data_IF_963925640001
#
_entry.id   IF_963925640001
#
_cell.length_a   1.000
_cell.length_b   1.000
_cell.length_c   1.000
_cell.angle_alpha   90.00
_cell.angle_beta   90.00
_cell.angle_gamma   90.00
#
_symmetry.space_group_name_H-M   'P 1'
#
loop_
_entity.id
_entity.type
_entity.pdbx_description
1 polymer ?
#
# COMPACT_ATOMS: atom_id res chain seq x y z
N UNK A 1 3.89 -18.38 -10.28
CA UNK A 1 5.16 -18.18 -9.44
C UNK A 1 4.75 -16.76 -8.97
N UNK A 2 5.00 -16.69 -7.93
CA UNK A 2 5.09 -15.05 -7.39
C UNK A 2 6.24 -14.51 -7.51
N UNK A 3 5.83 -13.29 -8.20
CA UNK A 3 6.96 -12.08 -8.73
C UNK A 3 7.49 -11.51 -7.63
N UNK A 4 8.99 -11.82 -7.46
CA UNK A 4 9.40 -11.01 -6.39
C UNK A 4 10.03 -9.31 -7.18
N UNK A 5 9.34 -8.88 -8.18
CA UNK A 5 9.83 -7.35 -8.39
C UNK A 5 9.20 -6.68 -7.57
N UNK A 6 9.81 -5.28 -7.19
CA UNK A 6 9.42 -4.50 -6.39
C UNK A 6 8.83 -3.56 -7.05
N UNK A 7 8.34 -3.57 -8.52
CA UNK A 7 7.47 -2.59 -9.18
C UNK A 7 7.31 -3.46 -10.71
N UNK A 8 5.83 -3.38 -11.18
CA UNK A 8 5.63 -4.12 -12.26
C UNK A 8 4.43 -2.46 -12.95
N UNK A 9 4.95 -3.10 -14.22
CA UNK A 9 3.45 -2.23 -15.41
C UNK A 9 1.81 -2.43 -14.68
N UNK A 10 1.40 -1.30 -15.19
CA UNK A 10 -0.13 -1.05 -15.02
C UNK A 10 -0.63 -2.71 -16.23
N UNK A 11 0.28 -3.05 -16.88
CA UNK A 11 0.08 -3.88 -18.08
C UNK A 11 -0.11 -5.11 -16.79
N UNK A 12 1.44 -5.50 -16.53
CA UNK A 12 1.14 -6.86 -16.21
C UNK A 12 0.85 -7.37 -14.90
N UNK A 13 0.66 -6.17 -14.11
CA UNK A 13 -0.74 -6.04 -12.67
C UNK A 13 -1.96 -6.82 -13.26
N UNK A 14 -2.49 -5.90 -14.16
CA UNK A 14 -3.58 -5.97 -14.86
C UNK A 14 -4.20 -7.68 -14.79
N UNK A 15 -3.45 -7.67 -15.61
CA UNK A 15 -3.23 -9.00 -16.27
C UNK A 15 -2.91 -10.09 -15.47
N UNK A 16 -2.18 -10.11 -14.69
CA UNK A 16 -1.98 -11.18 -13.66
C UNK A 16 -2.90 -11.43 -12.62
N UNK A 17 -3.72 -9.80 -11.90
CA UNK A 17 -4.46 -9.62 -11.04
C UNK A 17 -5.84 -10.58 -11.56
N UNK A 18 -5.92 -10.12 -13.26
CA UNK A 18 -7.13 -11.56 -13.65
C UNK A 18 -6.84 -13.05 -13.47
N UNK A 19 -5.80 -13.36 -13.49
CA UNK A 19 -5.12 -14.59 -13.91
C UNK A 19 -4.82 -15.17 -15.30
N UNK A 20 -4.55 -14.04 -15.88
CA UNK A 20 -3.60 -14.16 -17.28
C UNK A 20 -2.27 -13.95 -17.49
N UNK A 21 -1.65 -14.50 -18.40
CA UNK A 21 -0.40 -14.20 -18.83
C UNK A 21 -0.26 -12.65 -19.85
N UNK A 22 0.52 -11.53 -19.31
CA UNK A 22 0.61 -10.60 -19.87
C UNK A 22 1.88 -10.87 -20.77
N UNK A 23 2.42 -11.78 -21.51
CA UNK A 23 2.83 -11.81 -22.32
C UNK A 23 2.41 -12.64 -23.74
N UNK A 24 1.35 -13.38 -23.04
CA UNK A 24 0.35 -14.27 -24.30
C UNK A 24 -0.04 -13.35 -25.23
N UNK A 25 -0.40 -13.98 -26.24
CA UNK A 25 -1.18 -13.64 -27.48
C UNK A 25 -2.94 -13.66 -27.22
N UNK A 26 -3.46 -12.57 -27.05
CA UNK A 26 -4.73 -11.86 -26.83
C UNK A 26 -5.43 -11.50 -28.10
N UNK A 27 -6.50 -11.83 -28.61
CA UNK A 27 -7.21 -11.58 -29.86
C UNK A 27 -7.87 -9.98 -29.33
N UNK A 28 -8.18 -10.40 -28.24
CA UNK A 28 -9.41 -9.59 -27.38
C UNK A 28 -9.03 -9.77 -25.71
N UNK A 29 -8.76 -7.94 -25.80
CA UNK A 29 -8.38 -7.91 -23.73
C UNK A 29 -9.68 -8.90 -23.20
N UNK A 30 -9.27 -9.70 -22.17
CA UNK A 30 -10.54 -9.69 -21.31
C UNK A 30 -11.23 -8.46 -20.19
N UNK A 31 -12.39 -8.90 -20.05
CA UNK A 31 -13.32 -8.11 -19.46
C UNK A 31 -12.09 -7.56 -18.13
N UNK A 32 -12.09 -8.67 -17.01
CA UNK A 32 -11.45 -8.27 -15.97
C UNK A 32 -9.97 -7.45 -16.04
N UNK A 33 -9.67 -7.66 -16.87
CA UNK A 33 -8.20 -6.87 -16.82
C UNK A 33 -8.54 -5.44 -17.67
N UNK A 34 -9.62 -5.38 -18.56
CA UNK A 34 -9.91 -4.15 -18.80
C UNK A 34 -10.14 -3.05 -17.77
N UNK A 35 -11.53 -4.28 -16.72
CA UNK A 35 -11.46 -3.25 -15.38
C UNK A 35 -10.05 -3.07 -14.44
N UNK A 36 -9.30 -3.55 -14.36
CA UNK A 36 -8.48 -3.52 -13.39
C UNK A 36 -7.52 -2.43 -14.07
N UNK A 37 -7.21 -2.62 -15.64
CA UNK A 37 -6.62 -1.29 -16.37
C UNK A 37 -7.53 0.38 -15.82
N UNK A 38 -8.59 0.16 -16.27
CA UNK A 38 -9.32 1.43 -15.40
C UNK A 38 -9.56 1.88 -13.97
N UNK A 39 -9.70 0.75 -13.08
CA UNK A 39 -9.36 0.62 -11.70
C UNK A 39 -7.94 1.54 -11.30
N UNK A 40 -6.96 0.76 -11.98
CA UNK A 40 -5.47 1.35 -11.74
C UNK A 40 -5.46 2.60 -12.09
N UNK A 41 -5.56 2.91 -13.56
CA UNK A 41 -5.21 4.04 -14.19
C UNK A 41 -6.34 5.44 -13.28
N UNK A 42 -7.64 4.89 -13.22
CA UNK A 42 -8.30 5.94 -12.18
C UNK A 42 -7.70 6.11 -10.90
N UNK A 43 -6.97 5.28 -10.56
CA UNK A 43 -6.35 5.57 -9.13
C UNK A 43 -4.91 6.13 -8.93
N UNK A 44 -4.25 5.74 -10.27
CA UNK A 44 -2.92 6.83 -10.35
C UNK A 44 -3.16 8.19 -10.66
N UNK A 45 -4.22 8.54 -11.90
CA UNK A 45 -4.71 9.92 -12.02
C UNK A 45 -5.60 10.51 -10.93
N UNK A 46 -6.32 9.96 -9.78
CA UNK A 46 -6.56 10.88 -8.69
C UNK A 46 -5.74 11.16 -7.72
N UNK A 47 -4.25 10.65 -7.84
CA UNK A 47 -3.14 10.70 -6.78
C UNK A 47 -3.11 10.11 -5.43
N UNK A 48 -4.44 8.55 -5.93
CA UNK A 48 -4.32 7.52 -5.13
C UNK A 48 -3.21 6.33 -4.30
N UNK A 49 -2.59 6.58 -5.80
CA UNK A 49 -1.52 5.34 -6.12
C UNK A 49 -0.35 6.13 -6.52
N UNK A 50 1.03 5.91 -5.91
CA UNK A 50 1.79 6.69 -6.68
C UNK A 50 2.59 5.63 -7.62
N UNK A 51 2.38 6.56 -9.29
CA UNK A 51 3.42 5.89 -10.10
C UNK A 51 5.22 6.20 -10.37
N UNK A 52 5.82 5.20 -10.23
CA UNK A 52 7.49 5.52 -10.49
C UNK A 52 7.66 5.90 -11.68
N UNK A 53 6.90 5.42 -12.50
CA UNK A 53 6.50 6.61 -14.11
C UNK A 53 7.03 7.60 -14.25
N UNK A 54 5.22 7.58 -13.50
CA UNK A 54 4.26 9.32 -13.90
C UNK A 54 4.09 9.77 -13.10
N UNK A 55 4.96 11.15 -13.37
CA UNK A 55 4.37 12.62 -12.41
C UNK A 55 3.26 13.13 -12.33
N UNK A 56 2.67 13.39 -11.51
CA UNK A 56 1.45 14.23 -11.55
C UNK A 56 1.30 15.74 -11.87
N UNK A 57 2.53 16.63 -11.98
CA UNK A 57 2.49 17.92 -11.90
C UNK A 57 2.64 18.11 -13.23
N UNK A 58 2.09 19.29 -13.28
CA UNK A 58 2.33 19.86 -15.03
C UNK A 58 3.87 19.81 -15.40
N UNK A 59 4.25 19.71 -16.34
CA UNK A 59 5.20 19.71 -16.95
C UNK A 59 5.56 21.78 -17.25
N UNK A 60 6.91 22.36 -16.55
CA UNK A 60 6.70 23.48 -16.63
C UNK A 60 7.48 24.04 -17.87
N UNK A 61 6.56 25.16 -18.70
CA UNK A 61 7.02 25.54 -20.09
C UNK A 61 8.73 25.44 -20.52
N UNK A 62 9.08 25.96 -19.31
CA UNK A 62 10.41 26.17 -19.76
C UNK A 62 11.11 24.72 -19.45
N UNK A 63 10.65 23.72 -18.95
CA UNK A 63 11.58 22.30 -18.76
C UNK A 63 12.16 21.43 -19.79
N UNK A 64 13.30 21.37 -19.35
CA UNK A 64 13.75 20.50 -20.80
C UNK A 64 13.65 18.24 -20.45
N UNK A 65 12.81 18.13 -19.07
CA UNK A 65 12.51 16.87 -18.85
C UNK A 65 11.66 16.12 -19.90
N UNK A 66 11.92 15.24 -20.27
CA UNK A 66 11.42 14.29 -21.12
C UNK A 66 9.53 14.11 -20.39
N UNK A 67 8.43 14.59 -21.54
CA UNK A 67 7.00 14.75 -21.56
C UNK A 67 6.99 13.54 -21.06
N UNK A 68 7.19 12.33 -21.61
CA UNK A 68 6.96 10.72 -21.25
C UNK A 68 7.02 10.62 -19.39
N UNK A 69 7.48 11.34 -18.85
CA UNK A 69 7.50 11.36 -17.36
C UNK A 69 6.14 11.75 -17.01
N UNK A 70 5.50 12.90 -17.84
CA UNK A 70 4.41 14.05 -17.13
C UNK A 70 3.30 13.02 -17.46
N UNK A 71 2.22 12.72 -16.55
CA UNK A 71 0.84 12.04 -16.92
C UNK A 71 -0.03 13.02 -17.55
N UNK A 72 0.00 14.04 -17.80
CA UNK A 72 -0.91 15.00 -18.61
C UNK A 72 -0.55 14.47 -20.39
N UNK A 73 0.96 14.44 -20.41
CA UNK A 73 1.31 13.84 -21.57
C UNK A 73 0.27 12.72 -22.19
N UNK A 74 -0.50 11.96 -21.64
CA UNK A 74 -1.07 11.25 -21.68
C UNK A 74 -2.80 10.95 -21.51
N UNK A 75 -3.16 12.13 -21.51
CA UNK A 75 -4.54 12.73 -21.16
C UNK A 75 -5.28 11.96 -22.32
N UNK A 76 -4.82 11.87 -23.32
CA UNK A 76 -6.07 11.05 -24.39
C UNK A 76 -6.27 9.77 -24.13
N UNK A 77 -5.20 9.07 -23.91
CA UNK A 77 -4.86 7.62 -23.34
C UNK A 77 -5.62 6.74 -21.73
N UNK A 78 -5.66 8.20 -21.70
CA UNK A 78 -6.01 8.02 -20.28
C UNK A 78 -7.55 7.93 -19.98
N UNK A 79 -8.21 8.66 -20.62
CA UNK A 79 -9.52 9.32 -21.40
C UNK A 79 -10.03 8.15 -22.26
N UNK A 80 -9.51 7.38 -23.24
CA UNK A 80 -9.87 6.71 -24.05
C UNK A 80 -9.94 5.06 -22.83
N UNK A 81 -8.45 4.89 -22.02
CA UNK A 81 -8.63 3.66 -21.23
C UNK A 81 -9.99 3.90 -20.04
N UNK A 82 -9.97 4.98 -19.47
CA UNK A 82 -11.56 4.91 -18.39
C UNK A 82 -12.73 5.08 -18.82
N UNK A 83 -12.75 5.53 -20.24
CA UNK A 83 -13.92 5.37 -20.73
C UNK A 83 -14.19 4.06 -21.62
N UNK A 84 -12.79 3.55 -21.47
CA UNK A 84 -13.06 1.71 -22.09
C UNK A 84 -13.18 1.59 -23.33
N UNK A 85 -12.86 2.89 -24.53
CA UNK A 85 -12.45 3.22 -25.86
C UNK A 85 -11.57 2.58 -26.45
N UNK A 86 -10.10 2.23 -25.59
CA UNK A 86 -9.38 1.98 -25.98
C UNK A 86 -8.36 2.00 -25.10
N UNK A 87 -7.19 0.94 -25.03
CA UNK A 87 -6.33 0.64 -23.87
C UNK A 87 -5.00 0.42 -24.72
N UNK A 88 -4.00 1.40 -24.29
CA UNK A 88 -2.75 1.97 -24.83
C UNK A 88 -1.92 0.81 -24.62
N UNK A 89 -1.42 -0.14 -25.09
CA UNK A 89 -0.55 -1.05 -24.78
C UNK A 89 0.91 -0.64 -24.17
N UNK A 90 1.54 0.36 -25.45
CA UNK A 90 3.07 1.11 -24.87
C UNK A 90 2.12 1.92 -23.51
N UNK A 91 1.48 2.72 -23.20
CA UNK A 91 1.42 2.87 -22.09
C UNK A 91 1.09 2.86 -20.56
N UNK A 92 0.13 1.60 -20.89
CA UNK A 92 -0.18 0.73 -19.86
C UNK A 92 1.33 0.33 -19.61
N UNK A 93 2.10 -0.48 -20.20
CA UNK A 93 3.44 -1.42 -20.33
C UNK A 93 4.86 0.04 -19.22
N UNK A 94 4.11 1.55 -20.42
CA UNK A 94 5.20 2.49 -19.08
C UNK A 94 4.76 2.83 -17.98
N UNK A 95 3.26 3.14 -17.52
CA UNK A 95 2.75 2.98 -16.10
C UNK A 95 3.40 2.57 -15.16
N UNK A 96 4.03 2.06 -14.30
CA UNK A 96 4.24 1.49 -13.14
C UNK A 96 4.07 1.95 -11.75
N UNK A 97 4.16 0.61 -11.21
CA UNK A 97 3.35 0.97 -9.57
C UNK A 97 4.53 0.19 -8.67
N UNK A 98 5.16 0.97 -7.18
CA UNK A 98 5.41 0.21 -6.58
C UNK A 98 4.64 -0.91 -6.01
N UNK A 99 5.19 -1.93 -4.88
CA UNK A 99 4.76 -3.20 -4.94
C UNK A 99 3.94 -2.69 -3.51
N UNK A 100 5.31 -2.16 -2.48
CA UNK A 100 4.42 -1.13 -1.26
C UNK A 100 3.24 -0.16 -1.48
N UNK A 101 3.25 0.61 -2.48
CA UNK A 101 2.57 1.76 -2.55
C UNK A 101 1.32 0.96 -3.11
N UNK A 102 1.47 -0.03 -3.33
CA UNK A 102 0.16 -0.62 -4.36
C UNK A 102 -0.73 -1.57 -3.13
N UNK A 103 0.41 -1.82 -2.74
CA UNK A 103 -0.30 -3.07 -1.22
C UNK A 103 -0.98 -1.52 -0.35
N UNK A 104 -0.31 -0.45 0.07
CA UNK A 104 -0.81 0.31 1.07
C UNK A 104 -2.34 0.85 0.21
N UNK A 105 -2.47 1.07 -0.99
CA UNK A 105 -3.26 1.45 -1.63
C UNK A 105 -4.49 0.56 -1.75
N UNK A 106 -4.07 -0.68 -1.52
CA UNK A 106 -5.71 -2.14 -1.50
C UNK A 106 -5.62 -1.92 0.10
N UNK A 107 -4.85 -1.64 0.75
CA UNK A 107 -5.29 -1.78 2.16
C UNK A 107 -6.37 -0.44 2.87
N UNK A 108 -5.60 0.82 1.79
CA UNK A 108 -6.58 1.77 2.31
C UNK A 108 -8.31 1.73 1.70
N UNK A 109 -8.54 0.81 0.42
CA UNK A 109 -9.28 0.90 -0.25
C UNK A 109 -10.09 -0.65 0.09
N UNK A 110 -9.92 -1.19 1.14
CA UNK A 110 -9.99 -2.40 1.84
C UNK A 110 -10.02 -3.28 0.35
N UNK A 111 -9.34 -3.42 -0.70
CA UNK A 111 -9.36 -4.33 -1.81
C UNK A 111 -8.42 -5.85 -1.24
N UNK A 112 -8.61 -6.48 -1.62
CA UNK A 112 -7.86 -7.81 -1.37
C UNK A 112 -6.49 -7.98 -2.54
N UNK A 113 -5.29 -7.55 -1.95
CA UNK A 113 -4.13 -7.77 -2.49
C UNK A 113 -4.06 -8.69 -3.53
N UNK A 114 -3.46 -8.42 -4.48
CA UNK A 114 -3.67 -10.33 -5.42
C UNK A 114 -2.20 -11.38 -5.23
N UNK A 115 -2.54 -12.41 -5.01
CA UNK A 115 -2.40 -13.67 -4.17
C UNK A 115 -0.79 -14.12 -6.03
N UNK A 116 -0.73 -13.37 -7.12
CA UNK A 116 0.37 -13.05 -7.52
C UNK A 116 1.58 -12.43 -7.02
N UNK A 117 1.54 -11.21 -6.73
CA UNK A 117 2.30 -10.27 -6.22
C UNK A 117 2.86 -10.10 -4.77
N UNK A 118 1.39 -10.98 -3.63
CA UNK A 118 1.43 -10.82 -2.20
C UNK A 118 1.00 -12.30 -1.97
N UNK A 119 1.68 -13.17 -2.43
CA UNK A 119 1.69 -14.96 -1.41
C UNK A 119 0.94 -15.22 -0.15
N UNK A 120 0.17 -15.97 0.43
CA UNK A 120 0.02 -16.25 1.37
C UNK A 120 1.30 -16.41 2.16
N UNK A 121 1.05 -15.79 3.23
CA UNK A 121 2.16 -15.41 4.19
C UNK A 121 3.64 -14.85 4.07
N UNK A 122 3.41 -14.27 2.92
CA UNK A 122 3.73 -12.69 2.55
C UNK A 122 4.19 -12.27 3.45
N UNK A 123 5.66 -11.23 4.08
CA UNK A 123 5.23 -10.77 5.09
C UNK A 123 6.43 -9.38 4.37
N UNK A 124 6.15 -8.25 5.30
CA UNK A 124 7.25 -6.82 4.70
C UNK A 124 8.74 -7.46 5.28
N UNK A 125 8.65 -7.52 6.15
CA UNK A 125 9.99 -8.53 6.56
C UNK A 125 10.87 -9.16 5.69
N UNK A 126 10.26 -9.92 4.74
CA UNK A 126 11.15 -10.37 3.90
C UNK A 126 11.74 -9.66 2.68
N UNK A 127 11.51 -8.28 2.42
CA UNK A 127 11.98 -7.41 1.53
C UNK A 127 12.49 -6.47 2.10
N UNK A 128 12.86 -6.18 3.11
CA UNK A 128 13.92 -5.83 4.27
C UNK A 128 14.16 -6.58 5.39
N UNK A 129 14.45 -7.36 5.43
CA UNK A 129 15.08 -8.10 6.93
C UNK A 129 15.92 -7.10 7.48
N UNK A 130 15.74 -6.80 8.46
CA UNK A 130 16.31 -6.57 9.56
C UNK A 130 17.89 -6.93 9.86
N UNK A 131 18.63 -5.84 9.65
CA UNK A 131 20.28 -6.23 9.00
C UNK A 131 20.49 -6.14 7.61
N UNK A 132 19.67 -5.90 7.02
CA UNK A 132 19.72 -5.78 5.19
C UNK A 132 19.81 -7.07 4.70
N UNK A 133 19.94 -6.92 3.46
CA UNK A 133 20.79 -8.30 2.85
C UNK A 133 21.96 -8.81 3.19
N UNK A 134 22.14 -10.41 3.40
CA UNK A 134 23.10 -11.07 3.25
C UNK A 134 24.41 -10.76 2.64
N UNK A 135 23.73 -10.11 1.04
CA UNK A 135 25.38 -10.18 -0.34
C UNK A 135 25.70 -8.76 0.14
N UNK A 136 24.71 -7.59 1.04
CA UNK A 136 25.73 -6.39 1.13
C UNK A 136 26.45 -6.34 2.34
N UNK A 137 26.69 -7.99 3.23
CA UNK A 137 27.61 -8.07 4.01
C UNK A 137 28.77 -9.07 3.54
N UNK A 138 28.82 -9.45 2.21
CA UNK A 138 29.75 -10.00 1.90
C UNK A 138 31.14 -9.14 1.06
N UNK A 139 31.81 -9.45 1.84
CA UNK A 139 33.20 -8.91 1.44
C UNK A 139 33.83 -10.10 0.64
N UNK A 140 34.97 -9.46 -0.70
CA UNK A 140 35.71 -9.93 -0.97
C UNK A 140 37.14 -9.76 -0.22
N UNK A 141 37.52 -11.35 0.05
CA UNK A 141 39.02 -11.33 0.86
C UNK A 141 39.92 -11.92 -0.59
N UNK A 142 41.08 -10.73 -0.81
CA UNK A 142 42.18 -10.79 -1.50
C UNK A 142 42.81 -12.44 -1.40
N UNK A 143 42.97 -13.32 -2.50
CA UNK A 143 43.79 -14.04 -2.12
C UNK A 143 45.41 -13.86 -1.39
N UNK A 144 46.00 -14.67 -1.10
CA UNK A 144 47.37 -15.09 -1.22
C UNK A 144 48.23 -15.32 -2.27
N UNK A 145 49.53 -15.71 -2.09
CA UNK A 145 50.05 -15.68 -3.23
C UNK A 145 49.94 -17.58 -3.24
N UNK A 146 48.96 -18.09 -4.48
CA UNK A 146 48.29 -19.27 -4.88
C UNK A 146 47.31 -19.65 -4.43
N UNK A 147 46.23 -18.88 -3.72
CA UNK A 147 45.11 -18.84 -3.28
C UNK A 147 43.98 -18.65 -4.15
N UNK A 148 42.86 -19.35 -4.11
CA UNK A 148 41.74 -19.46 -4.34
C UNK A 148 41.00 -18.09 -4.39
N UNK A 149 39.85 -16.65 -4.41
CA UNK A 149 39.35 -16.28 -4.54
C UNK A 149 38.38 -16.37 -2.81
N UNK A 150 38.19 -16.05 -2.07
CA UNK A 150 37.58 -16.36 -0.66
C UNK A 150 36.40 -14.89 -0.40
N UNK A 151 35.87 -15.53 0.26
CA UNK A 151 34.51 -14.33 0.57
C UNK A 151 33.85 -14.66 2.46
N UNK A 152 34.20 -13.54 2.88
CA UNK A 152 33.91 -13.16 4.61
C UNK A 152 32.68 -12.63 4.57
N UNK A 153 32.03 -12.91 5.97
CA UNK A 153 30.63 -12.27 5.72
C UNK A 153 30.61 -11.24 7.41
N UNK A 154 30.79 -10.29 7.17
CA UNK A 154 30.79 -9.04 8.28
C UNK A 154 29.63 -9.07 8.50
N UNK A 155 28.58 -9.62 9.44
CA UNK A 155 27.64 -9.48 10.28
C UNK A 155 28.43 -8.21 10.90
N UNK A 156 27.87 -6.75 10.73
CA UNK A 156 27.60 -6.13 12.11
C UNK A 156 27.01 -6.78 13.27
N UNK A 157 27.59 -7.30 14.05
CA UNK A 157 26.59 -7.04 15.49
C UNK A 157 26.17 -5.85 15.67
N UNK A 158 25.11 -5.65 16.24
CA UNK A 158 24.25 -4.09 16.49
C UNK A 158 25.24 -3.51 17.37
N UNK A 159 26.47 -3.40 17.46
CA UNK A 159 27.26 -2.62 18.31
C UNK A 159 28.02 -1.75 17.32
N UNK A 160 28.05 0.12 17.20
CA UNK A 160 28.21 0.94 16.70
C UNK A 160 27.46 1.26 15.30
N UNK A 161 26.41 1.78 15.54
CA UNK A 161 26.04 2.88 14.99
C UNK A 161 26.74 3.91 14.85
N UNK A 162 27.73 4.29 14.43
CA UNK A 162 29.00 4.85 13.98
C UNK A 162 28.12 6.50 13.98
N UNK A 163 28.28 7.02 15.11
CA UNK A 163 27.70 8.14 15.57
C UNK A 163 28.40 9.65 13.93
N UNK A 164 27.02 9.43 12.89
CA UNK A 164 27.00 10.97 12.16
C UNK A 164 26.63 12.02 12.97
N UNK A 165 27.86 12.26 13.61
CA UNK A 165 28.56 13.67 13.93
C UNK A 165 27.52 14.73 13.48
N UNK A 166 26.49 15.74 14.19
CA UNK A 166 25.29 16.16 13.36
C UNK A 166 24.77 16.69 13.67
N UNK A 167 24.18 17.18 14.90
CA UNK A 167 24.14 18.13 15.43
C UNK A 167 22.80 17.57 16.42
N UNK A 168 22.93 17.74 17.95
CA UNK A 168 22.04 17.73 19.13
C UNK A 168 20.59 17.97 19.13
N UNK A 169 19.72 16.92 18.80
CA UNK A 169 18.49 17.06 19.53
C UNK A 169 18.50 15.63 20.63
N UNK A 170 18.50 15.81 21.71
CA UNK A 170 18.13 14.93 22.96
C UNK A 170 16.61 14.61 22.94
N UNK A 171 16.23 14.04 22.12
CA UNK A 171 14.84 12.86 22.93
C UNK A 171 14.83 11.30 22.77
N UNK A 172 15.18 10.48 23.68
CA UNK A 172 14.69 9.42 24.10
C UNK A 172 14.98 8.27 22.99
N UNK A 173 15.76 7.41 22.97
CA UNK A 173 15.88 5.77 22.77
C UNK A 173 14.67 5.08 23.31
N UNK A 174 13.82 5.42 22.27
CA UNK A 174 12.89 4.30 21.78
C UNK A 174 13.44 3.56 20.63
N UNK A 175 13.61 2.58 20.57
CA UNK A 175 13.96 1.45 18.92
C UNK A 175 12.64 1.87 17.95
N UNK A 176 12.61 3.13 17.64
CA UNK A 176 11.42 3.39 16.89
C UNK A 176 11.55 2.51 15.61
N UNK A 177 11.34 1.68 15.39
CA UNK A 177 10.72 0.96 14.07
C UNK A 177 9.42 2.43 13.48
N UNK A 178 10.53 2.95 12.71
CA UNK A 178 9.25 3.95 11.90
C UNK A 178 7.92 3.41 11.50
N UNK A 179 6.87 3.60 12.18
CA UNK A 179 5.66 2.82 12.57
C UNK A 179 4.98 3.91 10.83
N UNK A 180 4.67 2.50 9.77
CA UNK A 180 4.30 2.93 8.73
C UNK A 180 3.07 3.85 8.74
N UNK A 181 2.94 5.05 7.57
CA UNK A 181 1.46 5.92 7.87
C UNK A 181 0.12 5.19 8.54
N UNK A 182 0.59 4.25 7.75
CA UNK A 182 -1.04 3.64 8.08
C UNK A 182 -1.45 2.71 9.24
N UNK A 183 -0.05 2.28 9.93
CA UNK A 183 -0.07 1.92 10.90
C UNK A 183 -0.47 2.87 12.34
N UNK A 184 0.40 4.27 11.82
CA UNK A 184 0.26 5.17 13.38
C UNK A 184 -1.01 6.13 13.21
N UNK A 185 -1.73 6.23 12.04
CA UNK A 185 -3.11 6.09 11.67
C UNK A 185 -3.98 5.61 12.42
N UNK A 186 -3.95 4.39 12.17
CA UNK A 186 -4.68 3.00 13.07
C UNK A 186 -4.69 2.95 14.54
N UNK A 187 -3.46 3.66 14.86
CA UNK A 187 -3.15 3.73 16.47
C UNK A 187 -3.51 4.92 16.96
N UNK A 188 -3.65 5.87 16.36
CA UNK A 188 -3.92 7.28 16.78
C UNK A 188 -5.67 7.17 16.57
N UNK A 189 -6.26 6.20 15.13
CA UNK A 189 -7.60 6.17 15.44
C UNK A 189 -8.13 5.59 16.94
N UNK A 190 -7.37 4.27 17.33
CA UNK A 190 -8.10 3.59 17.76
C UNK A 190 -7.85 3.93 19.92
N UNK A 191 -6.56 4.83 20.05
CA UNK A 191 -6.17 6.09 21.23
C UNK A 191 -7.52 6.73 21.68
N UNK A 192 -7.52 7.41 20.01
CA UNK A 192 -8.90 8.51 20.64
C UNK A 192 -10.26 7.90 20.52
N UNK A 193 -10.38 7.18 19.83
CA UNK A 193 -11.57 6.20 20.22
C UNK A 193 -11.58 5.41 21.27
N UNK A 194 -11.11 4.95 22.20
CA UNK A 194 -10.78 4.83 23.39
C UNK A 194 -11.49 5.46 24.24
N UNK A 195 -10.34 6.53 23.99
CA UNK A 195 -10.98 7.81 25.33
C UNK A 195 -12.17 8.41 25.16
N UNK A 196 -13.10 8.72 24.03
CA UNK A 196 -14.60 8.94 23.54
C UNK A 196 -14.94 7.61 24.23
N UNK A 197 -14.72 6.26 24.03
CA UNK A 197 -15.86 5.14 24.60
C UNK A 197 -15.41 5.40 26.49
N UNK A 198 -14.31 5.92 26.76
CA UNK A 198 -14.51 6.33 28.42
C UNK A 198 -15.30 6.95 28.97
N UNK A 199 -15.81 8.17 27.85
CA UNK A 199 -16.95 9.30 28.40
C UNK A 199 -18.01 9.05 27.94
N UNK A 200 -18.46 8.26 26.82
CA UNK A 200 -19.58 8.39 25.82
C UNK A 200 -19.42 6.31 25.87
N UNK A 201 -20.09 5.44 26.09
CA UNK A 201 -20.19 4.07 26.52
C UNK A 201 -21.14 3.51 25.59
N UNK A 202 -22.50 4.48 24.98
CA UNK A 202 -23.00 4.17 24.08
C UNK A 202 -23.35 4.15 22.45
N UNK A 203 -21.60 4.75 22.23
CA UNK A 203 -20.98 5.04 20.58
C UNK A 203 -21.30 3.86 20.15
N UNK A 204 -21.57 3.36 18.64
CA UNK A 204 -21.70 2.62 18.29
C UNK A 204 -20.22 2.43 17.41
N UNK A 205 -19.64 1.14 16.95
CA UNK A 205 -18.36 1.21 16.20
C UNK A 205 -18.50 2.30 15.54
N UNK A 206 -19.98 1.77 14.31
CA UNK A 206 -20.41 2.95 12.92
C UNK A 206 -20.64 4.04 13.16
N UNK A 207 -21.00 4.52 14.52
CA UNK A 207 -21.52 6.16 14.86
C UNK A 207 -19.54 6.85 14.63
N UNK A 208 -18.96 5.71 15.48
CA UNK A 208 -17.85 6.29 16.09
C UNK A 208 -16.58 6.45 14.92
N UNK A 209 -17.09 5.50 13.86
CA UNK A 209 -16.70 5.64 12.35
C UNK A 209 -16.34 7.07 11.50
N UNK A 210 -17.57 7.58 12.20
CA UNK A 210 -18.10 8.72 11.45
C UNK A 210 -17.82 9.91 11.90
N UNK A 211 -17.40 10.18 13.26
CA UNK A 211 -16.78 11.40 14.44
C UNK A 211 -15.89 11.89 13.73
N UNK A 212 -15.46 13.06 13.99
CA UNK A 212 -14.54 14.54 12.99
C UNK A 212 -13.45 14.59 14.07
N UNK A 213 -13.22 13.86 15.02
CA UNK A 213 -12.16 13.28 15.65
C UNK A 213 -11.25 12.13 15.10
N UNK A 214 -12.09 11.36 14.75
CA UNK A 214 -11.45 9.97 14.23
C UNK A 214 -11.14 10.52 12.71
N UNK A 215 -11.72 10.66 11.91
CA UNK A 215 -11.60 11.16 10.54
C UNK A 215 -10.68 12.22 9.94
N UNK A 216 -10.49 13.29 11.00
CA UNK A 216 -9.45 14.67 10.75
C UNK A 216 -8.70 14.34 11.99
N UNK A 217 -8.57 14.24 13.46
CA UNK A 217 -7.40 14.10 14.32
C UNK A 217 -6.84 12.95 13.98
N UNK A 218 -7.45 11.90 13.51
CA UNK A 218 -6.75 10.55 13.71
C UNK A 218 -6.20 10.21 12.41
N UNK A 219 -6.20 11.32 11.49
CA UNK A 219 -6.08 10.97 10.06
C UNK A 219 -6.91 9.91 9.33
N UNK A 220 -8.07 9.54 9.27
CA UNK A 220 -8.74 8.62 8.88
C UNK A 220 -9.75 9.13 7.60
N UNK A 221 -9.65 10.33 7.38
CA UNK A 221 -10.31 10.93 5.93
C UNK A 221 -10.08 9.93 4.66
N UNK A 222 -8.48 9.46 4.62
CA UNK A 222 -8.46 8.71 3.10
C UNK A 222 -8.64 7.45 3.20
N UNK A 223 -9.23 6.47 4.36
CA UNK A 223 -9.70 5.15 4.39
C UNK A 223 -11.10 4.94 4.23
N UNK A 224 -11.74 4.14 3.47
CA UNK A 224 -12.75 3.39 3.23
C UNK A 224 -13.47 3.28 4.70
N UNK A 225 -14.66 3.46 4.96
CA UNK A 225 -15.41 3.27 6.52
C UNK A 225 -15.05 1.90 7.03
N UNK A 226 -15.37 0.96 6.29
CA UNK A 226 -15.24 -0.57 6.32
C UNK A 226 -13.81 -0.53 7.14
N UNK A 227 -12.88 -0.31 6.85
CA UNK A 227 -11.19 -0.51 7.11
C UNK A 227 -11.02 0.54 8.26
N UNK A 228 -11.81 1.64 8.61
CA UNK A 228 -12.02 2.14 9.92
C UNK A 228 -12.69 1.42 10.89
N UNK A 229 -13.83 1.06 10.57
CA UNK A 229 -14.31 0.18 11.33
C UNK A 229 -13.78 -1.27 11.80
N UNK A 230 -13.14 -1.58 11.02
CA UNK A 230 -12.27 -2.92 11.51
C UNK A 230 -10.77 -2.54 12.34
N UNK A 231 -10.43 -1.35 12.21
CA UNK A 231 -9.64 -1.06 13.46
C UNK A 231 -10.08 -0.72 14.79
N UNK A 232 -11.11 -0.18 14.68
CA UNK A 232 -12.08 0.50 16.16
C UNK A 232 -12.64 -1.01 16.69
N UNK A 233 -13.09 -1.70 15.79
CA UNK A 233 -13.54 -3.02 16.52
C UNK A 233 -13.03 -3.78 17.49
N UNK A 234 -11.01 -3.75 16.70
CA UNK A 234 -9.65 -4.45 18.13
C UNK A 234 -9.94 -4.17 19.38
N UNK A 235 -10.38 -2.47 19.44
CA UNK A 235 -10.38 -1.97 20.30
C UNK A 235 -11.62 -1.77 21.43
N UNK A 236 -12.54 -2.27 20.98
CA UNK A 236 -14.04 -1.41 21.22
C UNK A 236 -14.61 -2.30 22.47
N UNK A 237 -15.02 -1.58 23.57
CA UNK A 237 -15.35 -2.82 24.59
C UNK A 237 -16.47 -3.83 24.20
N UNK A 238 -16.63 -4.43 25.03
CA UNK A 238 -16.93 -5.76 25.37
C UNK A 238 -18.91 -5.29 24.93
N UNK A 239 -19.26 -4.06 25.80
CA UNK A 239 -20.91 -4.07 25.04
C UNK A 239 -20.95 -3.27 24.20
N UNK A 240 -19.96 -2.41 23.05
CA UNK A 240 -19.76 -1.92 22.24
C UNK A 240 -19.83 -3.25 21.14
N UNK A 241 -19.04 -4.12 21.12
CA UNK A 241 -18.67 -5.21 20.37
C UNK A 241 -19.78 -6.19 20.45
N UNK A 242 -20.40 -6.73 21.53
CA UNK A 242 -21.34 -7.59 21.62
C UNK A 242 -22.77 -6.87 20.65
N UNK A 243 -22.71 -5.26 20.07
CA UNK A 243 -23.92 -4.94 19.51
C UNK A 243 -24.10 -4.94 18.18
N UNK A 244 -23.00 -6.10 17.54
CA UNK A 244 -23.07 -6.08 16.09
C UNK A 244 -23.83 -7.25 15.94
N UNK A 245 -25.07 -7.43 15.85
CA UNK A 245 -25.87 -8.26 15.63
C UNK A 245 -26.51 -7.92 14.22
N UNK A 246 -26.62 -8.41 13.22
CA UNK A 246 -27.68 -8.05 12.03
C UNK A 246 -29.22 -8.32 12.85
N UNK A 247 -30.03 -7.35 12.40
CA UNK A 247 -31.16 -7.19 12.59
C UNK A 247 -32.06 -8.65 12.70
N UNK A 248 -32.20 -9.23 13.51
CA UNK A 248 -33.21 -9.76 14.05
C UNK A 248 -34.58 -9.83 13.34
N UNK A 249 -34.82 -10.17 12.12
CA UNK A 249 -35.72 -10.16 11.21
C UNK A 249 -37.03 -10.97 12.55
N UNK A 250 -37.44 -10.29 13.14
CA UNK A 250 -38.76 -10.28 14.08
C UNK A 250 -39.76 -9.97 13.16
N UNK A 251 -40.01 -10.77 12.40
CA UNK A 251 -41.77 -10.84 11.65
C UNK A 251 -42.44 -10.86 12.36
N UNK A 252 -43.49 -9.22 12.91
CA UNK A 252 -44.29 -8.86 13.11
C UNK A 252 -45.56 -9.23 12.82
N UNK A 253 -46.06 -10.00 13.11
CA UNK A 253 -47.48 -10.77 13.23
C UNK A 253 -48.28 -9.81 13.92
N UNK A 254 -48.92 -9.04 13.56
CA UNK A 254 -49.85 -8.27 13.71
C UNK A 254 -51.42 -9.49 13.78
N UNK A 255 -51.82 -9.98 15.18
CA UNK A 255 -53.38 -10.68 15.49
C UNK A 255 -54.15 -9.32 14.92
N UNK A 256 -54.66 -9.58 13.97
CA UNK A 256 -55.99 -9.39 13.71
C UNK A 256 -57.23 -10.53 13.12
#
# INVERSE_FOLDING_TARGET
MPILDDSLSVWDISFRWAGHDPHGFHLKIPLDVKDNFRLLISAIFKAEVISHSLCLDKLPSNSKADPAFYIRSYEKQINDCLSGKRFDAKFLKWASLGRLDFLEWCERRGIPSPQFWFPAGWKLDFEVPNGGFPGHRMRHVEPGNGELASFSFHWKDDEEEEDFDGGESETNENNNLKLRPNQATKIACQTIAQNIWKTEAEVSIAAMARRHEIQILGGAKPYVHEVIRRWLSEVAPPEVSARVGRPSSKNTTEDI
#
